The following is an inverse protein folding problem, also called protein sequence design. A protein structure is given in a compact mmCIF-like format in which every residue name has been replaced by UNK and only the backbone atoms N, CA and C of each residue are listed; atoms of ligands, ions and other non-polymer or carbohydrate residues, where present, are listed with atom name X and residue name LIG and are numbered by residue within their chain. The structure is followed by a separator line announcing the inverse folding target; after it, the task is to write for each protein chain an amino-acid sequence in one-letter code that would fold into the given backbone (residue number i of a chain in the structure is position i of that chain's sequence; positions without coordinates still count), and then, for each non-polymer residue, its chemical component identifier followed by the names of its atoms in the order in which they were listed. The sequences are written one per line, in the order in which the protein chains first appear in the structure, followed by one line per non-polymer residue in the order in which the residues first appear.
data_IF_317945109956
#
_entry.id   IF_317945109956
#
_cell.length_a   1.000
_cell.length_b   1.000
_cell.length_c   1.000
_cell.angle_alpha   90.00
_cell.angle_beta   90.00
_cell.angle_gamma   90.00
#
_symmetry.space_group_name_H-M   'P 1'
#
loop_
_entity.id
_entity.type
_entity.pdbx_description
1 polymer ?
#
# COMPACT_ATOMS: atom_id res chain seq x y z
N UNK A 1 -18.98 -24.38 -8.49
CA UNK A 1 -17.43 -24.60 -8.07
C UNK A 1 -17.28 -25.40 -7.11
N UNK A 2 -16.16 -26.52 -7.29
CA UNK A 2 -16.03 -27.42 -5.83
C UNK A 2 -15.96 -27.16 -4.82
N UNK A 3 -16.46 -27.87 -3.57
CA UNK A 3 -16.70 -27.68 -2.34
C UNK A 3 -14.84 -27.59 -1.66
N UNK A 4 -14.06 -28.05 -2.49
CA UNK A 4 -12.52 -27.69 -2.36
C UNK A 4 -11.76 -26.77 -2.35
N UNK A 5 -12.61 -25.63 -3.38
CA UNK A 5 -12.31 -24.39 -3.73
C UNK A 5 -13.06 -23.34 -2.95
N UNK A 6 -13.81 -23.36 -2.33
CA UNK A 6 -14.79 -22.50 -1.54
C UNK A 6 -14.14 -22.96 0.26
N UNK A 7 -13.85 -24.03 0.16
CA UNK A 7 -13.17 -24.00 1.65
C UNK A 7 -11.40 -23.36 1.20
N UNK A 8 -10.93 -23.43 0.26
CA UNK A 8 -9.87 -22.95 0.22
C UNK A 8 -9.79 -21.67 0.17
N UNK A 9 -11.02 -20.85 -0.26
CA UNK A 9 -10.76 -19.42 -0.80
C UNK A 9 -11.42 -19.14 0.45
N UNK A 10 -12.54 -19.59 1.57
CA UNK A 10 -12.99 -19.65 3.00
C UNK A 10 -11.54 -19.45 4.28
N UNK A 11 -10.60 -20.42 4.11
CA UNK A 11 -9.61 -20.71 4.95
C UNK A 11 -8.65 -19.13 4.93
N UNK A 12 -8.75 -18.86 3.57
CA UNK A 12 -7.89 -17.69 3.22
C UNK A 12 -8.37 -16.48 3.39
N UNK A 13 -9.99 -16.49 3.27
CA UNK A 13 -10.83 -15.08 4.04
C UNK A 13 -10.12 -14.94 5.67
N UNK A 14 -10.13 -16.33 6.01
CA UNK A 14 -10.53 -16.32 7.76
C UNK A 14 -8.82 -16.17 8.17
N UNK A 15 -7.99 -16.18 7.47
CA UNK A 15 -6.30 -15.78 7.23
C UNK A 15 -6.31 -14.06 7.54
N UNK A 16 -7.31 -13.30 6.22
CA UNK A 16 -7.39 -12.09 6.66
C UNK A 16 -7.85 -11.43 7.58
N UNK A 17 -8.93 -12.18 8.12
CA UNK A 17 -8.91 -11.77 9.18
C UNK A 17 -8.19 -10.99 10.41
N UNK A 18 -7.01 -11.70 10.45
CA UNK A 18 -5.96 -10.54 11.40
C UNK A 18 -4.48 -9.96 10.25
N UNK A 19 -4.53 -9.03 10.50
CA UNK A 19 -3.65 -8.33 9.71
C UNK A 19 -3.78 -6.39 9.41
N UNK A 20 -2.82 -5.81 9.20
CA UNK A 20 -2.98 -4.36 8.75
C UNK A 20 -4.05 -4.05 7.37
N UNK A 21 -4.53 -3.29 7.52
CA UNK A 21 -5.33 -2.89 6.09
C UNK A 21 -5.13 -1.45 6.49
N UNK A 22 -4.20 -0.73 4.76
CA UNK A 22 -4.27 0.32 4.61
C UNK A 22 -4.98 0.91 3.04
N UNK A 23 -5.34 1.74 2.87
CA UNK A 23 -6.25 1.97 1.68
C UNK A 23 -5.69 3.27 1.52
N UNK A 24 -5.38 3.78 0.17
CA UNK A 24 -5.72 5.73 -0.44
C UNK A 24 -6.51 5.84 -1.21
N UNK A 25 -6.95 7.04 -0.88
CA UNK A 25 -7.58 8.30 -1.73
C UNK A 25 -6.74 9.08 -2.43
N UNK A 26 -6.67 9.04 -4.20
CA UNK A 26 -6.00 9.36 -4.65
C UNK A 26 -6.58 10.40 -5.57
N UNK A 27 -6.28 11.86 -5.73
CA UNK A 27 -7.03 13.00 -6.73
C UNK A 27 -5.49 13.25 -7.06
N UNK A 28 -5.28 12.49 -8.10
CA UNK A 28 -4.13 12.72 -9.07
C UNK A 28 -4.68 12.63 -10.59
N UNK A 29 -4.32 13.51 -11.36
CA UNK A 29 -5.08 13.60 -12.80
C UNK A 29 -4.31 12.11 -13.62
N UNK A 30 -5.72 11.40 -14.27
CA UNK A 30 -4.46 10.18 -14.84
C UNK A 30 -4.51 8.81 -14.10
N UNK A 31 -4.43 8.78 -12.67
CA UNK A 31 -4.66 7.66 -11.68
C UNK A 31 -5.62 7.33 -11.41
N UNK A 32 -5.45 6.23 -10.96
CA UNK A 32 -7.07 5.40 -10.37
C UNK A 32 -7.02 5.91 -9.05
N UNK A 33 -8.46 6.49 -8.61
CA UNK A 33 -8.80 6.74 -7.39
C UNK A 33 -8.45 5.98 -6.14
N UNK A 34 -8.98 4.74 -6.12
CA UNK A 34 -8.31 3.92 -5.04
C UNK A 34 -7.68 2.79 -4.86
N UNK A 35 -6.65 2.97 -3.92
CA UNK A 35 -5.93 2.08 -3.88
C UNK A 35 -5.89 1.03 -2.34
N UNK A 36 -5.51 -0.03 -2.18
CA UNK A 36 -5.68 -1.23 -1.20
C UNK A 36 -4.47 -1.99 -0.84
N UNK A 37 -4.33 -2.13 0.66
CA UNK A 37 -3.38 -3.36 0.59
C UNK A 37 -3.24 -3.75 2.03
N UNK A 38 -2.85 -4.99 2.15
CA UNK A 38 -3.37 -5.76 3.28
C UNK A 38 -2.16 -6.24 3.38
N UNK A 39 -1.23 -6.37 4.78
CA UNK A 39 -0.37 -7.45 5.31
C UNK A 39 0.11 -8.49 4.53
N UNK A 40 -1.05 -9.60 4.71
CA UNK A 40 -0.83 -10.29 4.24
C UNK A 40 -0.99 -10.70 2.93
N UNK A 41 -1.02 -9.68 1.98
CA UNK A 41 -1.12 -10.38 0.90
C UNK A 41 0.21 -9.59 -0.10
N UNK A 42 1.03 -10.28 -0.56
CA UNK A 42 2.21 -10.08 -1.25
C UNK A 42 2.29 -10.99 -2.54
N UNK A 43 1.25 -10.96 -3.05
CA UNK A 43 1.28 -11.58 -4.34
C UNK A 43 -0.25 -11.56 -4.93
N UNK A 44 -0.59 -11.51 -6.25
CA UNK A 44 -1.58 -11.14 -6.89
C UNK A 44 -2.24 -12.49 -6.87
N UNK A 45 -0.92 -13.59 -7.01
CA UNK A 45 -1.91 -14.63 -7.27
C UNK A 45 -2.40 -15.71 -5.79
N UNK A 46 -2.91 -14.71 -4.83
CA UNK A 46 -3.16 -15.00 -3.65
C UNK A 46 -4.31 -14.69 -3.60
N UNK A 47 -5.28 -14.49 -4.24
CA UNK A 47 -6.99 -14.37 -3.71
C UNK A 47 -7.38 -14.63 -5.07
N UNK A 48 -7.08 -15.22 -6.48
CA UNK A 48 -7.71 -15.79 -7.75
C UNK A 48 -8.31 -14.76 -8.38
N UNK A 49 -8.88 -13.31 -7.95
CA UNK A 49 -9.63 -12.26 -8.58
C UNK A 49 -9.16 -11.06 -7.49
N UNK A 50 -8.42 -10.33 -7.93
CA UNK A 50 -8.72 -8.72 -7.28
C UNK A 50 -7.63 -7.68 -7.81
N UNK A 51 -7.67 -7.16 -8.59
CA UNK A 51 -6.91 -6.40 -9.65
C UNK A 51 -6.78 -4.68 -8.85
N UNK A 52 -7.36 -5.24 -7.39
CA UNK A 52 -7.40 -3.81 -6.36
C UNK A 52 -6.45 -3.97 -5.16
N UNK A 53 -5.83 -4.82 -5.40
CA UNK A 53 -4.88 -4.90 -4.34
C UNK A 53 -3.57 -4.52 -4.72
N UNK A 54 -2.90 -3.23 -4.59
CA UNK A 54 -1.31 -3.37 -4.10
C UNK A 54 -0.50 -3.98 -3.50
N UNK A 55 0.56 -4.72 -4.13
CA UNK A 55 1.41 -5.34 -3.60
C UNK A 55 2.85 -5.16 -3.62
N UNK A 56 3.90 -5.65 -2.54
CA UNK A 56 5.31 -4.82 -2.94
C UNK A 56 5.89 -5.40 -4.18
N UNK A 57 6.42 -4.63 -4.99
CA UNK A 57 7.22 -4.76 -6.16
C UNK A 57 8.25 -5.51 -5.53
N UNK A 58 9.02 -6.20 -6.95
CA UNK A 58 10.14 -7.03 -6.73
C UNK A 58 11.35 -5.78 -6.23
N UNK A 59 12.44 -6.28 -6.09
CA UNK A 59 13.12 -5.04 -5.35
C UNK A 59 14.13 -3.73 -6.09
N UNK A 60 14.36 -4.68 -7.80
CA UNK A 60 14.90 -4.13 -8.96
C UNK A 60 13.62 -2.92 -9.45
N UNK A 61 12.38 -3.15 -9.10
CA UNK A 61 11.59 -2.06 -9.52
C UNK A 61 10.86 -1.06 -8.60
N UNK A 62 10.98 -1.29 -7.29
CA UNK A 62 11.16 -0.19 -6.38
C UNK A 62 11.45 1.23 -6.24
N UNK A 63 10.52 2.19 -6.57
CA UNK A 63 11.20 3.56 -6.59
C UNK A 63 12.17 3.99 -5.49
N UNK A 64 11.37 3.42 -3.99
CA UNK A 64 11.30 4.15 -2.77
C UNK A 64 12.81 3.10 -2.16
N UNK A 65 13.99 3.70 -1.49
CA UNK A 65 14.70 3.35 -1.63
C UNK A 65 15.33 3.27 0.21
N UNK A 66 14.23 4.45 0.96
CA UNK A 66 14.69 4.42 2.38
C UNK A 66 13.73 3.84 3.18
N UNK A 67 14.13 2.29 3.08
CA UNK A 67 13.26 1.46 4.15
C UNK A 67 14.56 1.51 5.41
N UNK A 68 13.95 1.22 6.54
CA UNK A 68 15.18 0.78 7.59
C UNK A 68 15.00 -0.60 7.38
N UNK A 69 16.52 -1.15 7.58
CA UNK A 69 16.73 -2.10 7.87
C UNK A 69 16.42 -2.73 9.17
N UNK A 70 15.42 -3.38 9.57
CA UNK A 70 15.37 -4.06 10.63
C UNK A 70 14.92 -5.15 10.39
N UNK A 71 14.08 -6.43 11.84
CA UNK A 71 14.47 -7.45 11.49
C UNK A 71 13.17 -8.37 10.77
N UNK A 72 12.07 -7.15 10.05
CA UNK A 72 11.35 -7.33 9.45
C UNK A 72 11.26 -6.74 8.20
N UNK A 73 11.41 -6.80 7.24
CA UNK A 73 11.01 -6.57 5.54
C UNK A 73 9.90 -5.62 5.49
N UNK A 74 10.70 -4.58 5.42
CA UNK A 74 9.58 -2.97 5.43
C UNK A 74 8.59 -3.04 4.32
N UNK A 75 9.24 -3.54 2.92
CA UNK A 75 8.61 -2.80 2.13
C UNK A 75 7.41 -3.98 1.79
N UNK A 76 7.19 -4.86 2.79
CA UNK A 76 5.80 -5.59 3.14
C UNK A 76 4.79 -4.87 3.98
N UNK A 77 5.26 -3.76 4.16
CA UNK A 77 3.86 -3.04 4.64
C UNK A 77 2.91 -2.43 4.02
N UNK A 78 1.89 -2.15 4.80
CA UNK A 78 0.74 -1.90 3.98
C UNK A 78 0.36 -0.04 3.19
N UNK A 79 1.40 0.47 3.81
CA UNK A 79 1.29 1.84 3.36
C UNK A 79 2.85 1.69 2.08
N UNK A 80 3.83 0.97 2.75
CA UNK A 80 5.02 0.67 1.66
C UNK A 80 4.15 0.42 0.30
N UNK A 81 3.44 -0.72 0.09
CA UNK A 81 3.02 -1.24 -1.16
C UNK A 81 2.11 -0.61 -1.63
N UNK A 82 1.06 0.53 -1.12
CA UNK A 82 0.62 1.41 -1.66
C UNK A 82 1.33 2.75 -2.84
N UNK A 83 2.44 2.85 -1.79
CA UNK A 83 3.02 4.24 -2.05
C UNK A 83 3.95 3.80 -3.33
N UNK A 84 4.56 2.93 -3.08
CA UNK A 84 5.30 2.41 -4.34
C UNK A 84 4.27 2.12 -5.60
N UNK A 85 2.69 1.75 -5.18
CA UNK A 85 2.05 1.14 -6.61
C UNK A 85 1.49 2.37 -7.14
N UNK A 86 1.73 3.88 -6.25
CA UNK A 86 1.75 4.86 -6.95
C UNK A 86 2.27 5.80 -7.78
N UNK A 87 3.89 5.26 -6.91
CA UNK A 87 4.76 6.37 -7.24
C UNK A 87 5.31 5.35 -8.80
N UNK A 88 4.97 4.18 -8.89
CA UNK A 88 4.87 3.23 -10.02
C UNK A 88 3.93 3.85 -11.49
N UNK A 89 3.12 4.10 -11.40
CA UNK A 89 2.13 4.87 -11.92
C UNK A 89 2.46 6.53 -12.55
N UNK A 90 3.22 7.12 -11.56
CA UNK A 90 3.44 8.91 -11.92
C UNK A 90 4.37 8.47 -12.87
N UNK A 91 4.24 9.34 -14.04
CA UNK A 91 5.05 9.44 -15.11
C UNK A 91 5.50 11.04 -15.01
N UNK A 92 4.79 11.92 -14.24
CA UNK A 92 5.38 13.13 -14.21
C UNK A 92 5.66 13.46 -12.74
N UNK A 93 7.19 13.96 -12.16
CA UNK A 93 7.29 13.87 -10.84
C UNK A 93 6.76 15.77 -10.40
N UNK A 94 6.61 16.62 -11.52
CA UNK A 94 5.85 17.90 -11.18
C UNK A 94 4.43 17.30 -10.83
N UNK A 95 3.24 16.27 -11.08
CA UNK A 95 2.28 16.49 -11.29
C UNK A 95 1.95 16.99 -9.65
N UNK A 96 0.59 17.47 -9.76
CA UNK A 96 -0.35 18.35 -8.50
C UNK A 96 -1.19 17.13 -8.00
N UNK A 97 -1.30 16.81 -7.05
CA UNK A 97 -2.77 16.40 -6.75
C UNK A 97 -2.70 16.29 -5.19
N UNK A 98 -3.31 15.44 -4.58
CA UNK A 98 -3.74 14.90 -3.01
C UNK A 98 -4.08 13.56 -3.17
N UNK A 99 -3.16 13.00 -1.87
CA UNK A 99 -3.52 11.70 -1.42
C UNK A 99 -3.64 11.36 0.00
N UNK A 100 -4.77 11.17 0.42
CA UNK A 100 -5.93 10.63 1.55
C UNK A 100 -5.40 9.16 2.39
N UNK A 101 -3.82 8.71 2.79
CA UNK A 101 -3.72 7.32 2.91
C UNK A 101 -4.39 6.99 4.54
N UNK A 102 -5.16 6.03 4.56
CA UNK A 102 -5.69 5.58 5.75
C UNK A 102 -5.39 4.19 6.48
N UNK A 103 -4.41 4.31 7.69
CA UNK A 103 -3.91 3.03 7.60
C UNK A 103 -4.61 2.40 9.04
N UNK A 104 -5.24 1.23 9.25
CA UNK A 104 -5.84 1.08 10.76
C UNK A 104 -4.65 1.17 11.41
N UNK A 105 -3.32 0.77 11.53
CA UNK A 105 -2.58 0.78 12.32
C UNK A 105 -1.90 2.29 12.54
N UNK A 106 -1.19 2.31 13.44
CA UNK A 106 -0.12 3.83 13.59
C UNK A 106 1.06 3.64 12.58
N UNK A 107 1.31 4.27 11.70
CA UNK A 107 2.50 4.32 10.88
C UNK A 107 4.19 3.88 11.62
N UNK A 108 4.75 2.87 11.43
CA UNK A 108 6.35 2.44 12.11
C UNK A 108 6.69 3.51 11.21
N UNK A 109 8.12 3.99 12.02
CA UNK A 109 9.24 4.27 11.86
C UNK A 109 9.64 4.70 10.32
N UNK A 110 9.66 2.94 10.12
CA UNK A 110 9.99 2.54 8.50
C UNK A 110 9.14 3.03 7.41
N UNK A 111 7.73 3.19 7.55
CA UNK A 111 6.53 4.05 6.47
C UNK A 111 6.92 5.28 6.88
N UNK A 112 7.31 6.19 8.36
CA UNK A 112 7.57 7.57 8.03
C UNK A 112 8.70 7.93 6.98
N UNK A 113 10.02 7.15 6.42
CA UNK A 113 10.77 7.32 5.98
C UNK A 113 10.40 7.40 4.61
N UNK A 114 9.91 6.51 4.50
CA UNK A 114 9.15 6.27 2.86
C UNK A 114 8.07 7.32 2.06
N UNK A 115 7.36 7.92 3.28
CA UNK A 115 6.46 9.23 3.29
C UNK A 115 7.13 10.42 3.02
N UNK A 116 8.28 10.89 3.75
CA UNK A 116 9.44 11.71 3.71
C UNK A 116 10.17 11.63 1.77
N UNK A 117 10.33 10.39 1.47
CA UNK A 117 11.19 10.38 0.65
C UNK A 117 10.02 10.28 -0.48
N UNK A 118 8.93 10.08 -0.84
CA UNK A 118 7.59 10.04 -1.72
C UNK A 118 7.37 11.72 -1.62
N UNK A 119 7.49 12.47 -0.25
CA UNK A 119 7.22 14.00 -0.71
C UNK A 119 8.29 15.02 -0.89
N UNK A 120 9.47 14.58 -0.53
CA UNK A 120 10.79 15.14 -1.79
C UNK A 120 10.70 14.85 -3.41
N UNK A 121 10.73 13.47 -3.68
CA UNK A 121 10.10 13.34 -5.20
C UNK A 121 8.99 13.71 -5.85
N UNK A 122 8.04 14.07 -5.34
CA UNK A 122 6.58 14.86 -5.77
C UNK A 122 6.14 15.80 -4.55
N UNK A 123 7.02 17.15 -5.08
CA UNK A 123 6.73 17.93 -3.53
C UNK A 123 5.41 18.84 -4.09
N UNK A 124 4.63 18.37 -5.31
CA UNK A 124 3.19 18.75 -5.85
C UNK A 124 2.67 18.13 -5.44
N UNK A 125 2.42 17.01 -4.64
CA UNK A 125 1.32 15.74 -4.63
C UNK A 125 1.63 15.69 -2.51
N UNK A 126 0.44 16.70 -2.05
CA UNK A 126 0.22 16.74 -0.57
C UNK A 126 -0.21 15.15 -0.37
N UNK A 127 0.10 14.61 0.56
CA UNK A 127 0.03 13.41 1.36
C UNK A 127 -0.45 13.35 2.56
N UNK A 128 -1.99 12.97 3.21
CA UNK A 128 -2.39 13.18 4.46
C UNK A 128 -1.95 11.59 4.70
N UNK A 129 -1.67 11.57 5.81
CA UNK A 129 -1.65 9.98 6.54
C UNK A 129 -2.73 10.12 8.04
N UNK A 130 -3.96 9.48 7.60
CA UNK A 130 -5.12 9.35 8.87
C UNK A 130 -4.70 8.07 9.48
N UNK A 131 -4.84 7.80 10.84
CA UNK A 131 -5.38 6.71 11.40
C UNK A 131 -5.82 6.15 12.44
N UNK A 132 -6.00 5.38 12.79
CA UNK A 132 -7.41 5.08 13.74
C UNK A 132 -7.04 5.78 15.01
N UNK A 133 -6.03 6.38 14.97
CA UNK A 133 -5.40 7.01 16.33
C UNK A 133 -5.80 8.48 16.06
N UNK A 134 -5.51 9.14 15.21
CA UNK A 134 -5.97 10.29 13.90
C UNK A 134 -7.00 11.10 14.27
N UNK A 135 -8.14 10.17 13.89
CA UNK A 135 -9.47 9.93 14.14
C UNK A 135 -10.41 10.10 15.41
N UNK A 136 -9.72 10.52 16.72
CA UNK A 136 -9.90 10.55 18.07
C UNK A 136 -10.37 12.27 18.61
#
# INVERSE_FOLDING_TARGET
MSNSQKKRVDRKLDRLGGGNVATAEVNIPGLKKDFKAHSQIHSTDSLGYMDDFSVAPAEKDRILKNYIEDDYPRYNDTEAKILEDIASKIKDPNIKGEINLFSELDCCQSCTNLILEFRQKYPNIKVNIITNNTLK
#
